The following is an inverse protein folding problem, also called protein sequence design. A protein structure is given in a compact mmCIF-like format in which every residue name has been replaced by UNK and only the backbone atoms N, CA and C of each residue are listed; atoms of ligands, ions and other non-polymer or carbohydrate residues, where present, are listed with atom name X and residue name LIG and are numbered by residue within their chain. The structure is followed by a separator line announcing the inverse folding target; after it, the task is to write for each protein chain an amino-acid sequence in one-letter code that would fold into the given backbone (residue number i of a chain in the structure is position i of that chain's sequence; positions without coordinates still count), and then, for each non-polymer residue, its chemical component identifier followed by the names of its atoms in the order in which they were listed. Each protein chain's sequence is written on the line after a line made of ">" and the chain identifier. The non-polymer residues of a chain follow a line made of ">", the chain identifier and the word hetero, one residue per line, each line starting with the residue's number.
data_IF_809254169047
#
_entry.id   IF_809254169047
#
_cell.length_a   1.000
_cell.length_b   1.000
_cell.length_c   1.000
_cell.angle_alpha   90.00
_cell.angle_beta   90.00
_cell.angle_gamma   90.00
#
_symmetry.space_group_name_H-M   'P 1'
#
loop_
_entity.id
_entity.type
_entity.pdbx_description
1 polymer ?
#
# COMPACT_ATOMS: atom_id res chain seq x y z
N UNK A 1 -27.15 30.88 39.26
CA UNK A 1 -27.37 29.47 38.24
C UNK A 1 -26.40 29.48 37.50
N UNK A 2 -25.65 28.87 37.64
CA UNK A 2 -24.62 28.85 36.47
C UNK A 2 -25.29 26.79 35.18
N UNK A 3 -25.84 27.27 34.38
CA UNK A 3 -26.03 26.08 33.15
C UNK A 3 -24.99 25.53 32.59
N UNK A 4 -24.44 24.34 33.28
CA UNK A 4 -23.51 23.37 33.04
C UNK A 4 -24.05 22.62 31.38
N UNK A 5 -23.49 23.08 30.67
CA UNK A 5 -23.70 23.09 29.03
C UNK A 5 -23.40 21.63 28.85
N UNK A 6 -23.73 20.14 28.62
CA UNK A 6 -23.73 18.77 28.72
C UNK A 6 -23.06 19.12 27.04
N UNK A 7 -21.84 19.03 26.73
CA UNK A 7 -21.01 18.81 25.59
C UNK A 7 -20.95 17.29 25.04
N UNK A 8 -22.40 17.03 24.19
CA UNK A 8 -22.72 15.60 23.65
C UNK A 8 -21.48 15.06 22.45
N UNK A 9 -20.51 14.67 23.11
CA UNK A 9 -19.49 14.04 22.29
C UNK A 9 -19.96 13.02 21.25
N UNK A 10 -20.93 13.55 20.37
CA UNK A 10 -20.94 12.19 19.17
C UNK A 10 -20.39 11.86 18.89
N UNK A 11 -19.55 10.60 19.16
CA UNK A 11 -19.12 9.69 19.10
C UNK A 11 -19.09 8.95 17.60
N UNK A 12 -18.46 9.47 16.49
CA UNK A 12 -18.84 8.88 15.23
C UNK A 12 -18.49 7.43 15.29
N UNK A 13 -19.31 6.45 14.88
CA UNK A 13 -18.66 5.10 14.76
C UNK A 13 -17.75 5.04 13.45
N UNK A 14 -16.39 4.55 14.38
CA UNK A 14 -15.29 4.00 13.51
C UNK A 14 -15.84 3.60 12.34
N UNK A 15 -15.43 3.33 11.37
CA UNK A 15 -16.10 3.34 10.22
C UNK A 15 -15.68 1.23 10.34
N UNK A 16 -16.77 0.93 10.10
CA UNK A 16 -16.65 -0.91 10.28
C UNK A 16 -15.40 -1.11 9.25
N UNK A 17 -14.52 -1.84 9.75
CA UNK A 17 -13.62 -2.28 8.72
C UNK A 17 -14.05 -3.19 7.44
N UNK A 18 -13.25 -2.70 6.33
CA UNK A 18 -14.32 -3.15 4.95
C UNK A 18 -14.25 -4.71 4.84
N UNK A 19 -15.17 -5.17 3.84
CA UNK A 19 -15.45 -6.80 3.61
C UNK A 19 -14.05 -6.73 2.63
N UNK A 20 -13.91 -7.88 2.38
CA UNK A 20 -13.11 -8.25 1.10
C UNK A 20 -13.49 -8.37 -0.19
N UNK A 21 -14.33 -8.31 -0.45
CA UNK A 21 -15.49 -7.31 -1.44
C UNK A 21 -15.39 -6.15 -1.70
N UNK A 22 -15.61 -5.06 -0.32
CA UNK A 22 -15.14 -4.00 -0.30
C UNK A 22 -13.64 -3.70 -0.99
N UNK A 23 -12.84 -3.99 -0.57
CA UNK A 23 -11.86 -4.31 -0.73
C UNK A 23 -11.39 -4.29 -2.41
N UNK A 24 -11.65 -5.03 -2.54
CA UNK A 24 -11.39 -5.78 -4.03
C UNK A 24 -12.72 -4.34 -4.92
N UNK A 25 -13.49 -3.68 -4.44
CA UNK A 25 -13.99 -3.04 -5.29
C UNK A 25 -13.35 -1.20 -5.11
N UNK A 26 -12.62 -1.10 -3.89
CA UNK A 26 -11.70 -0.31 -3.90
C UNK A 26 -10.43 -0.34 -4.87
N UNK A 27 -9.65 -1.62 -4.80
CA UNK A 27 -8.88 -1.87 -5.90
C UNK A 27 -9.33 -1.49 -7.56
N UNK A 28 -10.51 -2.23 -7.61
CA UNK A 28 -11.08 -2.04 -9.10
C UNK A 28 -11.42 -0.71 -9.12
N UNK A 29 -11.75 -0.18 -8.73
CA UNK A 29 -12.25 1.07 -8.46
C UNK A 29 -11.39 2.30 -8.26
N UNK A 30 -10.01 1.99 -7.64
CA UNK A 30 -9.04 3.11 -7.14
C UNK A 30 -8.63 4.21 -8.02
N UNK A 31 -9.02 4.27 -9.39
CA UNK A 31 -8.44 5.57 -9.90
C UNK A 31 -9.88 7.08 -9.39
N UNK A 32 -11.31 6.09 -9.09
CA UNK A 32 -12.06 7.39 -8.52
C UNK A 32 -12.37 7.02 -7.41
N UNK A 33 -12.25 5.76 -6.81
CA UNK A 33 -12.56 6.02 -5.37
C UNK A 33 -10.91 6.10 -4.10
N UNK A 34 -10.31 6.52 -4.96
CA UNK A 34 -8.75 7.06 -4.01
C UNK A 34 -8.08 7.83 -4.74
N UNK A 35 -6.95 8.30 -3.73
CA UNK A 35 -6.16 9.55 -4.18
C UNK A 35 -5.36 8.53 -4.93
N UNK A 36 -4.79 9.19 -6.06
CA UNK A 36 -3.49 8.47 -6.57
C UNK A 36 -1.83 9.82 -5.96
N UNK A 37 -1.22 8.90 -4.78
CA UNK A 37 -0.36 9.76 -4.36
C UNK A 37 0.86 9.87 -5.12
N UNK A 38 0.82 9.24 -6.03
CA UNK A 38 1.96 9.76 -7.38
C UNK A 38 1.67 9.98 -8.65
N UNK A 39 1.81 11.27 -8.76
CA UNK A 39 1.29 11.77 -10.01
C UNK A 39 1.87 11.15 -11.69
N UNK A 40 3.18 10.54 -11.57
CA UNK A 40 3.59 9.53 -11.85
C UNK A 40 4.07 8.17 -12.25
N UNK A 41 4.23 7.13 -12.80
CA UNK A 41 4.27 5.90 -12.48
C UNK A 41 6.21 6.23 -11.52
N UNK A 42 6.14 4.92 -10.54
CA UNK A 42 7.61 5.38 -9.75
C UNK A 42 8.34 4.24 -10.14
N UNK A 43 9.43 4.39 -10.79
CA UNK A 43 10.39 3.30 -10.67
C UNK A 43 11.12 2.52 -9.73
N UNK A 44 10.38 1.11 -9.41
CA UNK A 44 11.20 0.28 -8.23
C UNK A 44 12.58 0.61 -8.43
N UNK A 45 13.43 1.16 -6.82
CA UNK A 45 14.41 1.68 -6.89
C UNK A 45 15.62 0.49 -7.19
N UNK A 46 16.51 0.37 -7.54
CA UNK A 46 17.77 -0.95 -7.75
C UNK A 46 17.87 -1.54 -6.63
N UNK A 47 17.92 -1.28 -5.03
CA UNK A 47 18.08 -2.14 -4.43
C UNK A 47 17.04 -2.58 -4.07
N UNK A 48 15.73 -2.89 -4.23
CA UNK A 48 14.42 -3.10 -4.14
C UNK A 48 14.58 -4.36 -5.31
N UNK A 49 14.98 -3.80 -6.57
CA UNK A 49 15.03 -5.02 -7.99
C UNK A 49 16.03 -6.10 -7.11
N UNK A 50 17.14 -5.61 -6.92
CA UNK A 50 18.23 -6.68 -6.55
C UNK A 50 18.18 -7.51 -5.74
N UNK A 51 17.05 -7.22 -4.89
CA UNK A 51 16.92 -7.83 -3.25
C UNK A 51 15.54 -9.12 -3.76
N UNK A 52 14.90 -8.44 -4.67
CA UNK A 52 13.50 -9.07 -4.50
C UNK A 52 13.73 -10.13 -5.97
N UNK A 53 14.76 -10.43 -6.42
CA UNK A 53 15.11 -10.93 -7.85
C UNK A 53 15.53 -12.61 -6.81
N UNK A 54 14.91 -13.31 -8.14
CA UNK A 54 15.18 -15.22 -7.80
C UNK A 54 16.66 -15.72 -7.74
N UNK A 55 17.67 -14.56 -8.12
CA UNK A 55 18.86 -15.11 -8.21
C UNK A 55 19.95 -14.53 -6.90
N UNK A 56 18.77 -13.60 -6.31
CA UNK A 56 19.14 -13.34 -5.22
C UNK A 56 18.70 -14.34 -4.05
N UNK A 57 17.57 -15.12 -4.39
CA UNK A 57 17.46 -16.27 -2.97
C UNK A 57 18.16 -17.44 -3.65
N UNK A 58 18.53 -17.60 -4.86
CA UNK A 58 19.02 -18.91 -5.09
C UNK A 58 20.97 -19.06 -5.25
N UNK A 59 21.38 -17.84 -5.77
CA UNK A 59 22.93 -17.22 -5.27
C UNK A 59 22.82 -16.08 -4.23
N UNK A 60 23.26 -16.39 -3.00
CA UNK A 60 23.36 -15.18 -2.10
C UNK A 60 24.92 -14.95 -1.53
N UNK A 61 25.46 -14.83 -2.61
CA UNK A 61 27.35 -14.54 -2.86
C UNK A 61 27.02 -12.78 -2.84
N UNK A 62 28.34 -12.53 -2.38
CA UNK A 62 28.70 -10.87 -2.40
C UNK A 62 28.72 -9.96 -3.91
N UNK A 63 28.64 -11.16 -4.55
CA UNK A 63 29.05 -10.51 -6.47
C UNK A 63 28.05 -10.89 -7.22
N UNK A 64 26.28 -10.87 -7.28
CA UNK A 64 25.93 -10.89 -8.51
C UNK A 64 25.56 -9.66 -9.15
N UNK A 65 26.49 -9.88 -9.74
CA UNK A 65 26.98 -8.12 -10.60
C UNK A 65 26.19 -8.71 -11.57
N UNK A 66 25.81 -9.75 -12.08
CA UNK A 66 25.26 -10.20 -13.60
C UNK A 66 23.40 -10.69 -13.00
N UNK A 67 23.02 -9.88 -12.27
CA UNK A 67 21.48 -9.71 -12.31
C UNK A 67 20.92 -9.45 -13.83
N UNK A 68 20.63 -11.57 -13.91
CA UNK A 68 20.27 -11.33 -15.10
C UNK A 68 18.68 -10.35 -15.20
N UNK A 69 18.33 -8.97 -16.01
CA UNK A 69 17.29 -8.53 -15.88
C UNK A 69 16.18 -8.71 -16.54
N UNK A 70 16.14 -9.83 -17.26
CA UNK A 70 15.42 -10.79 -18.11
C UNK A 70 14.63 -11.69 -16.86
N UNK A 71 15.05 -12.04 -16.00
CA UNK A 71 14.67 -12.97 -14.93
C UNK A 71 13.65 -12.30 -13.73
N UNK A 72 14.33 -10.92 -14.13
CA UNK A 72 14.14 -10.51 -12.45
C UNK A 72 12.70 -9.35 -12.75
N UNK A 73 11.84 -10.14 -12.14
CA UNK A 73 10.06 -9.51 -12.48
C UNK A 73 10.32 -8.12 -11.80
N UNK A 74 10.82 -7.65 -11.60
CA UNK A 74 11.18 -5.98 -10.72
C UNK A 74 11.98 -5.28 -11.65
N UNK A 75 13.06 -5.43 -12.40
CA UNK A 75 13.90 -4.95 -12.87
C UNK A 75 13.41 -3.57 -13.83
N UNK A 76 12.33 -3.57 -14.48
CA UNK A 76 11.82 -2.41 -15.43
C UNK A 76 10.52 -2.15 -14.87
N UNK A 77 9.94 -2.39 -13.45
CA UNK A 77 8.59 -2.52 -13.07
C UNK A 77 8.41 -0.93 -12.70
N UNK A 78 7.29 -0.72 -12.76
CA UNK A 78 7.10 0.81 -12.40
C UNK A 78 5.62 0.91 -11.42
N UNK A 79 5.42 1.61 -10.46
CA UNK A 79 4.31 1.26 -10.13
C UNK A 79 3.72 2.54 -9.62
N UNK A 80 1.76 2.81 -9.32
CA UNK A 80 1.62 3.58 -8.70
C UNK A 80 1.32 3.67 -7.23
N UNK A 81 0.96 4.62 -6.40
CA UNK A 81 0.10 4.12 -5.47
C UNK A 81 -1.17 5.16 -4.71
N UNK A 82 -2.09 4.76 -4.29
CA UNK A 82 -3.15 5.56 -4.19
C UNK A 82 -3.11 5.22 -2.39
N UNK A 83 -4.44 6.00 -2.02
CA UNK A 83 -4.96 5.82 -0.75
C UNK A 83 -5.61 6.27 -0.74
N UNK A 84 -6.51 5.81 0.43
CA UNK A 84 -7.80 6.91 0.86
C UNK A 84 -7.41 7.97 2.24
N UNK A 85 -8.64 9.15 1.77
CA UNK A 85 -7.97 10.30 2.75
C UNK A 85 -7.26 9.90 4.38
N UNK A 86 -7.77 9.37 4.78
CA UNK A 86 -7.02 8.73 5.95
C UNK A 86 -5.50 8.50 5.93
N UNK A 87 -5.25 7.81 4.62
CA UNK A 87 -3.64 7.07 4.74
C UNK A 87 -3.14 8.14 3.85
N UNK A 88 -3.55 9.06 2.63
CA UNK A 88 -2.53 10.18 1.75
C UNK A 88 -1.84 11.11 2.44
N UNK A 89 -2.30 12.03 3.93
CA UNK A 89 -1.57 12.81 4.59
C UNK A 89 -0.39 11.98 5.13
N UNK A 90 -0.22 10.78 6.06
CA UNK A 90 0.55 10.60 6.67
C UNK A 90 1.80 9.73 5.99
N UNK A 91 1.37 9.41 4.79
CA UNK A 91 2.52 8.95 3.92
C UNK A 91 3.60 9.80 3.47
N UNK A 92 3.64 10.94 3.57
CA UNK A 92 4.71 11.70 2.87
C UNK A 92 5.29 12.94 4.66
N UNK A 93 5.02 12.00 6.00
CA UNK A 93 4.64 12.71 7.49
C UNK A 93 5.77 11.65 8.05
N UNK A 94 7.23 11.75 8.04
CA UNK A 94 7.92 10.59 8.61
C UNK A 94 7.76 10.45 10.07
N UNK A 95 6.78 10.92 10.75
CA UNK A 95 6.20 11.00 11.95
C UNK A 95 4.82 10.96 12.32
N UNK A 96 4.26 9.99 10.81
CA UNK A 96 2.86 10.20 10.17
C UNK A 96 1.95 8.97 11.17
N UNK A 97 1.00 9.13 11.42
CA UNK A 97 0.44 7.70 12.29
C UNK A 97 -0.50 7.39 11.51
N UNK A 98 -0.97 5.94 10.95
CA UNK A 98 -1.95 5.70 10.05
C UNK A 98 -3.02 5.48 11.20
N UNK A 99 -4.39 5.79 11.02
CA UNK A 99 -5.47 5.64 11.80
C UNK A 99 -6.00 4.26 11.28
N UNK A 100 -6.74 3.76 12.38
CA UNK A 100 -7.41 2.48 11.78
C UNK A 100 -8.10 2.80 10.52
N UNK A 101 -8.73 1.82 9.62
CA UNK A 101 -9.11 2.12 8.38
C UNK A 101 -8.37 2.69 7.14
N UNK A 102 -6.87 3.37 7.42
CA UNK A 102 -6.37 3.49 6.60
C UNK A 102 -5.72 2.65 5.65
N UNK A 103 -6.10 3.18 4.51
CA UNK A 103 -6.27 1.84 2.97
C UNK A 103 -4.63 2.45 2.03
N UNK A 104 -4.01 1.67 1.58
CA UNK A 104 -2.57 1.86 0.67
C UNK A 104 -2.70 1.08 -0.29
N UNK A 105 -2.77 1.23 -1.92
CA UNK A 105 -2.98 0.21 -3.05
C UNK A 105 -1.75 0.88 -3.45
N UNK A 106 -0.69 -0.09 -3.86
CA UNK A 106 0.27 -0.02 -4.78
C UNK A 106 -0.39 -0.96 -6.30
N UNK A 107 -0.30 -0.19 -7.66
CA UNK A 107 -0.76 -1.01 -8.73
C UNK A 107 0.80 -0.88 -9.25
N UNK A 108 1.38 -2.37 -9.69
CA UNK A 108 2.49 -2.13 -10.43
C UNK A 108 2.01 -2.69 -12.01
N UNK A 109 2.60 -1.60 -12.84
CA UNK A 109 2.70 -1.94 -14.37
C UNK A 109 3.69 -2.68 -15.06
N UNK A 110 3.28 -3.25 -16.21
CA UNK A 110 4.51 -4.21 -16.96
C UNK A 110 5.03 -2.78 -17.72
N UNK A 111 6.43 -3.36 -17.51
CA UNK A 111 7.71 -2.56 -18.39
C UNK A 111 7.37 -2.04 -19.80
N UNK A 112 6.33 -3.56 -20.50
CA UNK A 112 6.48 -3.58 -22.04
C UNK A 112 5.41 -1.92 -22.36
N UNK A 113 4.26 -2.72 -21.71
CA UNK A 113 2.59 -2.26 -22.09
C UNK A 113 2.18 -0.92 -21.56
N UNK A 114 3.19 -0.66 -20.04
CA UNK A 114 2.40 0.09 -18.91
C UNK A 114 1.16 -0.37 -18.17
N UNK A 115 0.42 -1.73 -18.70
CA UNK A 115 -0.70 -2.12 -18.04
C UNK A 115 -0.20 -2.67 -16.97
N UNK A 116 -1.59 -2.74 -15.87
CA UNK A 116 -1.44 -3.40 -14.41
C UNK A 116 -1.24 -4.93 -14.65
N UNK A 117 0.04 -5.25 -14.13
CA UNK A 117 0.12 -6.87 -13.36
C UNK A 117 0.33 -7.21 -11.98
N UNK A 118 -0.10 -6.37 -11.27
CA UNK A 118 -0.16 -6.98 -9.91
C UNK A 118 -1.23 -5.59 -9.04
N UNK A 119 -2.00 -5.62 -8.48
CA UNK A 119 -1.81 -4.94 -7.35
C UNK A 119 -1.66 -5.76 -5.77
N UNK A 120 -1.11 -4.81 -5.00
CA UNK A 120 -0.85 -5.01 -3.60
C UNK A 120 -1.58 -3.97 -2.71
N UNK A 121 -2.01 -4.35 -1.37
CA UNK A 121 -2.44 -3.39 -0.81
C UNK A 121 -2.13 -3.40 0.80
N UNK A 122 -2.50 -2.60 1.78
CA UNK A 122 -2.12 -2.37 3.44
C UNK A 122 -3.17 -2.48 3.71
N UNK A 123 -4.45 -2.66 4.61
CA UNK A 123 -5.60 -2.32 5.44
C UNK A 123 -4.97 -1.76 6.84
N UNK A 124 -5.13 -0.68 7.46
CA UNK A 124 -4.57 -0.82 9.00
C UNK A 124 -5.98 -0.91 9.44
N UNK A 125 -5.90 -2.00 10.26
CA UNK A 125 -6.17 -2.30 11.43
C UNK A 125 -6.54 -2.41 12.98
N UNK A 126 -7.93 -2.56 13.19
CA UNK A 126 -7.79 -2.52 15.07
C UNK A 126 -6.47 -2.80 15.56
N UNK A 127 -6.33 -1.85 16.82
CA UNK A 127 -5.35 -1.86 17.84
C UNK A 127 -4.86 -3.48 18.14
N UNK A 128 -4.31 -4.37 18.08
CA UNK A 128 -4.22 -5.77 18.33
C UNK A 128 -4.30 -6.84 17.56
N UNK A 129 -4.60 -6.58 16.21
CA UNK A 129 -4.45 -7.41 15.17
C UNK A 129 -3.50 -8.47 14.29
N UNK A 130 -2.36 -7.08 14.27
CA UNK A 130 -1.29 -7.43 14.30
C UNK A 130 -0.12 -6.73 14.52
N UNK A 131 0.01 -6.82 16.01
CA UNK A 131 1.01 -5.73 16.72
C UNK A 131 2.63 -5.22 16.25
N UNK A 132 3.23 -7.01 15.94
CA UNK A 132 4.45 -6.97 15.48
C UNK A 132 4.57 -6.00 14.25
N UNK A 133 3.64 -6.08 13.56
CA UNK A 133 3.39 -5.04 12.37
C UNK A 133 2.78 -3.69 12.32
N UNK A 134 2.51 -3.30 13.56
CA UNK A 134 2.13 -2.38 13.75
C UNK A 134 0.40 -2.31 13.11
N UNK A 135 -0.31 -3.66 13.41
CA UNK A 135 -1.77 -3.67 12.85
C UNK A 135 -2.20 -3.54 11.23
N UNK A 136 -1.48 -4.16 10.70
CA UNK A 136 -1.39 -3.77 8.90
C UNK A 136 -1.86 -4.75 8.57
N UNK A 137 -2.54 -5.32 8.09
CA UNK A 137 -3.20 -6.64 7.27
C UNK A 137 -2.49 -6.43 5.33
N UNK A 138 -2.20 -6.98 4.90
CA UNK A 138 -1.38 -7.23 3.62
C UNK A 138 -2.24 -8.42 3.02
N UNK A 139 -2.38 -7.21 1.36
CA UNK A 139 -2.94 -8.39 0.37
C UNK A 139 -2.67 -8.00 -0.90
N UNK A 140 -2.87 -9.09 -1.99
CA UNK A 140 -2.83 -9.13 -2.95
C UNK A 140 -3.86 -9.24 -4.22
N UNK A 141 -4.05 -8.89 -4.91
CA UNK A 141 -5.29 -9.37 -6.28
C UNK A 141 -4.43 -8.92 -7.54
N UNK A 142 -4.89 -9.97 -7.88
CA UNK A 142 -4.46 -10.15 -9.59
C UNK A 142 -5.40 -8.73 -10.19
N UNK A 143 -4.77 -8.78 -11.61
CA UNK A 143 -4.97 -7.64 -12.18
C UNK A 143 -6.38 -7.96 -13.30
#
# INVERSE_FOLDING_TARGET
>A
MRTLGLLACLTLPLGAVPTDEELLAFVKNRSTALERVTPQPVEMPKPVVERCSIDAVLNPGPTSNNINTQSNPHASAKSHVFANDSAVLPIFDPWGKFPEGSLIVKEKLGSDDGKTQLFTGMLKREKGYFPECGDWEFFTVDA
#
